data_IF_671594840874
#
_entry.id   IF_671594840874
#
_cell.length_a   1.000
_cell.length_b   1.000
_cell.length_c   1.000
_cell.angle_alpha   90.00
_cell.angle_beta   90.00
_cell.angle_gamma   90.00
#
_symmetry.space_group_name_H-M   'P 1'
#
loop_
_entity.id
_entity.type
_entity.pdbx_description
1 polymer ?
#
# COMPACT_ATOMS: atom_id res chain seq x y z
N UNK A 1 -23.89 -5.36 9.32
CA UNK A 1 -25.24 -5.99 8.84
C UNK A 1 -25.84 -5.52 8.07
N UNK A 2 -26.19 -4.05 8.67
CA UNK A 2 -26.62 -3.13 7.96
C UNK A 2 -26.65 -3.40 6.17
N UNK A 3 -25.23 -2.75 5.69
CA UNK A 3 -24.83 -3.11 4.53
C UNK A 3 -25.10 -4.28 4.02
N UNK A 4 -24.86 -5.42 4.51
CA UNK A 4 -25.01 -6.65 3.66
C UNK A 4 -26.39 -6.92 3.72
N UNK A 5 -27.35 -6.51 4.54
CA UNK A 5 -28.88 -6.35 4.32
C UNK A 5 -29.51 -5.61 2.95
N UNK A 6 -28.32 -4.76 3.19
CA UNK A 6 -29.18 -3.73 1.83
C UNK A 6 -28.81 -4.33 0.50
N UNK A 7 -27.14 -4.89 0.51
CA UNK A 7 -26.71 -5.81 -0.72
C UNK A 7 -27.42 -6.88 -0.75
N UNK A 8 -28.26 -8.00 -0.29
CA UNK A 8 -28.73 -8.87 -0.42
C UNK A 8 -30.65 -8.49 -0.19
N UNK A 9 -31.06 -7.53 -0.10
CA UNK A 9 -32.27 -7.49 -0.24
C UNK A 9 -32.91 -8.08 -1.72
N UNK A 10 -34.33 -8.50 -1.26
CA UNK A 10 -34.79 -9.17 -2.44
C UNK A 10 -34.88 -8.39 -3.44
N UNK A 11 -35.52 -7.47 -3.29
CA UNK A 11 -35.76 -6.66 -4.05
C UNK A 11 -35.09 -6.15 -5.14
N UNK A 12 -33.33 -6.34 -4.70
CA UNK A 12 -32.17 -5.47 -5.23
C UNK A 12 -32.15 -6.80 -6.29
N UNK A 13 -32.19 -7.93 -5.38
CA UNK A 13 -31.83 -9.63 -6.54
C UNK A 13 -32.70 -9.49 -7.23
N UNK A 14 -34.22 -9.27 -7.30
CA UNK A 14 -34.66 -9.66 -8.34
C UNK A 14 -34.36 -8.55 -9.40
N UNK A 15 -34.23 -7.59 -9.39
CA UNK A 15 -33.63 -6.98 -11.03
C UNK A 15 -32.54 -7.68 -11.58
N UNK A 16 -32.68 -6.81 -12.95
CA UNK A 16 -31.25 -7.37 -13.88
C UNK A 16 -30.06 -6.67 -13.33
N UNK A 17 -29.08 -7.24 -13.77
CA UNK A 17 -28.03 -6.92 -12.98
C UNK A 17 -27.65 -5.36 -13.46
N UNK A 18 -27.86 -4.74 -14.31
CA UNK A 18 -27.38 -3.69 -14.52
C UNK A 18 -28.67 -2.46 -13.94
N UNK A 19 -29.68 -2.97 -13.25
CA UNK A 19 -30.64 -2.24 -12.57
C UNK A 19 -30.90 -2.42 -11.35
N UNK A 20 -29.68 -2.77 -11.27
CA UNK A 20 -29.72 -2.90 -9.37
C UNK A 20 -28.60 -1.77 -8.83
N UNK A 21 -28.99 -1.30 -7.58
CA UNK A 21 -28.42 -0.47 -6.98
C UNK A 21 -26.81 -0.66 -6.51
N UNK A 22 -26.30 0.42 -7.23
CA UNK A 22 -24.98 0.27 -7.03
C UNK A 22 -24.05 0.40 -5.50
N UNK A 23 -23.22 0.05 -5.34
CA UNK A 23 -22.59 0.21 -3.50
C UNK A 23 -21.44 0.67 -3.88
N UNK A 24 -20.53 1.64 -3.02
CA UNK A 24 -19.62 2.05 -3.18
C UNK A 24 -19.16 1.97 -1.54
N UNK A 25 -18.02 1.63 -1.07
CA UNK A 25 -17.13 2.04 -0.16
C UNK A 25 -15.71 2.80 0.09
N UNK A 26 -16.03 3.84 0.15
CA UNK A 26 -15.31 5.29 0.61
C UNK A 26 -14.16 4.94 1.81
N UNK A 27 -13.12 4.95 1.19
CA UNK A 27 -11.80 4.97 2.49
C UNK A 27 -10.87 6.52 2.35
N UNK A 28 -10.68 6.97 3.33
CA UNK A 28 -9.51 7.93 3.82
C UNK A 28 -8.16 7.52 3.50
N UNK A 29 -7.89 6.04 4.20
CA UNK A 29 -6.97 5.79 3.85
C UNK A 29 -6.40 4.23 3.43
N UNK A 30 -5.61 4.17 2.13
CA UNK A 30 -5.54 2.71 1.72
C UNK A 30 -5.45 1.68 2.41
N UNK A 31 -4.58 1.57 3.57
CA UNK A 31 -4.63 0.78 4.48
C UNK A 31 -5.73 0.21 5.09
N UNK A 32 -6.76 0.76 5.27
CA UNK A 32 -8.73 0.03 4.96
C UNK A 32 -8.62 -0.87 4.62
N UNK A 33 -8.16 -0.82 3.39
CA UNK A 33 -9.01 -1.60 2.20
C UNK A 33 -9.03 -2.60 1.82
N UNK A 34 -7.74 -3.40 2.39
CA UNK A 34 -7.37 -4.68 2.64
C UNK A 34 -8.30 -5.59 3.84
N UNK A 35 -8.19 -4.65 4.88
CA UNK A 35 -9.48 -4.75 6.33
C UNK A 35 -10.65 -5.41 5.91
N UNK A 36 -11.47 -3.98 4.91
CA UNK A 36 -12.74 -3.88 4.48
C UNK A 36 -13.10 -4.99 3.76
N UNK A 37 -12.17 -5.22 2.57
CA UNK A 37 -12.24 -5.97 1.57
C UNK A 37 -12.54 -7.44 1.80
N UNK A 38 -11.51 -8.05 2.90
CA UNK A 38 -11.84 -9.55 3.78
C UNK A 38 -13.11 -9.51 4.25
N UNK A 39 -13.52 -8.16 5.19
CA UNK A 39 -14.48 -8.87 5.63
C UNK A 39 -15.73 -8.75 4.70
N UNK A 40 -16.11 -7.77 3.46
CA UNK A 40 -17.00 -7.87 2.41
C UNK A 40 -17.02 -9.43 1.77
N UNK A 41 -15.75 -10.02 1.97
CA UNK A 41 -15.83 -11.26 0.88
C UNK A 41 -16.00 -12.60 1.79
N UNK A 42 -15.73 -12.12 3.13
CA UNK A 42 -16.03 -13.45 4.39
C UNK A 42 -17.61 -13.26 4.17
N UNK A 43 -18.46 -12.35 3.83
CA UNK A 43 -19.69 -12.77 4.22
C UNK A 43 -20.60 -12.42 2.42
N UNK A 44 -19.62 -13.50 1.59
CA UNK A 44 -20.03 -13.37 0.53
C UNK A 44 -20.65 -11.96 -0.87
N UNK A 45 -20.01 -10.85 -0.49
CA UNK A 45 -20.49 -9.98 -1.25
C UNK A 45 -19.22 -9.88 -1.98
N UNK A 46 -19.10 -10.19 -3.41
CA UNK A 46 -18.53 -9.40 -4.44
C UNK A 46 -17.63 -7.70 -4.11
N UNK A 47 -16.55 -7.92 -4.57
CA UNK A 47 -15.50 -6.69 -4.04
C UNK A 47 -14.95 -6.14 -5.49
N UNK A 48 -15.10 -4.99 -5.97
CA UNK A 48 -13.75 -4.45 -6.81
C UNK A 48 -13.45 -3.72 -5.93
N UNK A 49 -11.63 -3.40 -5.80
CA UNK A 49 -10.61 -2.11 -5.38
C UNK A 49 -10.17 -1.10 -6.72
N UNK A 50 -10.83 -0.18 -6.58
CA UNK A 50 -10.70 0.68 -7.65
C UNK A 50 -9.27 1.77 -7.20
N UNK A 51 -8.50 2.09 -7.92
CA UNK A 51 -7.21 2.65 -7.63
C UNK A 51 -5.99 1.65 -7.48
N UNK A 52 -4.96 1.82 -8.41
CA UNK A 52 -3.78 1.63 -8.29
C UNK A 52 -2.97 1.38 -6.64
N UNK A 53 -2.87 2.36 -6.21
CA UNK A 53 -2.67 2.60 -4.61
C UNK A 53 -3.76 1.92 -4.05
N UNK A 54 -4.39 0.80 -4.25
CA UNK A 54 -5.53 0.28 -3.60
C UNK A 54 -5.03 -1.23 -3.90
N UNK A 55 -5.05 -1.28 -4.93
CA UNK A 55 -4.73 -2.73 -5.12
C UNK A 55 -3.71 -3.77 -5.17
N UNK A 56 -2.23 -2.70 -4.76
CA UNK A 56 -1.30 -3.26 -4.38
C UNK A 56 -1.42 -3.72 -2.58
N UNK A 57 -2.42 -3.70 -2.28
CA UNK A 57 -2.71 -3.70 -0.78
C UNK A 57 -3.46 -5.31 -1.02
N UNK A 58 -3.92 -5.60 -1.90
CA UNK A 58 -4.85 -6.90 -1.99
C UNK A 58 -3.66 -8.00 -2.23
N UNK A 59 -4.01 -8.71 -1.44
CA UNK A 59 -3.55 -10.21 -0.92
C UNK A 59 -2.71 -10.89 -2.74
N UNK A 60 -3.40 -10.99 -3.48
CA UNK A 60 -2.69 -11.89 -4.70
C UNK A 60 -1.87 -10.84 -5.75
N UNK A 61 -2.16 -9.53 -5.70
CA UNK A 61 -1.26 -8.31 -6.45
C UNK A 61 -0.08 -8.24 -5.47
N UNK A 62 -0.66 -8.09 -4.06
CA UNK A 62 1.23 -7.94 -3.19
C UNK A 62 1.74 -9.33 -3.58
N UNK A 63 1.28 -10.33 -3.60
CA UNK A 63 2.22 -11.61 -3.67
C UNK A 63 2.98 -11.11 -5.69
N UNK A 64 2.21 -11.19 -6.71
CA UNK A 64 2.35 -10.31 -7.75
C UNK A 64 4.03 -9.67 -7.75
N UNK A 65 3.39 -8.57 -7.07
CA UNK A 65 4.49 -7.56 -7.12
C UNK A 65 5.87 -7.66 -6.16
N UNK A 66 5.55 -8.61 -5.12
CA UNK A 66 6.64 -8.68 -4.21
C UNK A 66 7.01 -10.04 -4.49
N UNK A 67 6.94 -10.66 -5.35
CA UNK A 67 8.09 -11.63 -6.50
C UNK A 67 8.31 -10.71 -7.94
N UNK A 68 7.78 -9.86 -8.46
CA UNK A 68 8.47 -8.67 -9.48
C UNK A 68 9.79 -7.88 -8.74
N UNK A 69 9.94 -7.49 -7.59
CA UNK A 69 10.37 -6.90 -6.43
C UNK A 69 11.85 -7.84 -6.44
N UNK A 70 11.86 -8.99 -6.03
CA UNK A 70 13.14 -10.01 -5.65
C UNK A 70 13.36 -10.53 -6.91
N UNK A 71 12.56 -10.57 -8.26
CA UNK A 71 13.43 -10.73 -9.45
C UNK A 71 14.33 -9.41 -9.83
N UNK A 72 13.85 -8.81 -9.65
CA UNK A 72 14.39 -7.41 -10.35
C UNK A 72 15.77 -6.36 -9.33
N UNK A 73 15.72 -6.56 -8.28
CA UNK A 73 15.75 -6.20 -7.16
C UNK A 73 16.93 -6.92 -6.11
N UNK A 74 18.02 -7.07 -6.17
CA UNK A 74 19.03 -7.70 -4.81
C UNK A 74 18.78 -7.55 -3.78
N UNK A 75 18.31 -6.00 -3.88
CA UNK A 75 18.26 -5.75 -1.90
C UNK A 75 16.60 -5.81 -1.78
N UNK A 76 15.71 -6.51 -2.74
CA UNK A 76 14.31 -6.79 -1.94
C UNK A 76 14.11 -7.56 -1.13
N UNK A 77 15.27 -7.98 0.04
CA UNK A 77 14.66 -8.82 1.12
C UNK A 77 13.23 -8.83 1.81
N UNK A 78 13.17 -7.34 2.07
CA UNK A 78 11.52 -7.52 2.57
C UNK A 78 10.59 -8.05 1.74
N UNK A 79 10.47 -7.94 0.69
CA UNK A 79 9.75 -8.78 -0.40
C UNK A 79 9.88 -10.15 -0.44
N UNK A 80 10.73 -10.54 -0.41
CA UNK A 80 10.92 -12.23 -0.37
C UNK A 80 10.88 -12.76 1.21
N UNK A 81 10.76 -11.74 2.02
CA UNK A 81 10.48 -12.59 3.01
C UNK A 81 8.81 -12.91 3.45
N UNK A 82 7.86 -11.89 2.69
CA UNK A 82 6.95 -12.48 2.07
C UNK A 82 6.57 -13.88 1.46
N UNK A 83 7.24 -14.29 0.47
CA UNK A 83 7.00 -15.57 0.00
C UNK A 83 8.30 -16.22 0.82
N UNK A 84 8.89 -16.27 1.70
CA UNK A 84 9.42 -17.06 2.47
C UNK A 84 8.67 -17.89 3.87
N UNK A 85 8.25 -16.96 3.93
CA UNK A 85 7.35 -17.40 5.26
C UNK A 85 5.61 -17.44 4.60
N UNK A 86 4.88 -17.31 3.51
CA UNK A 86 4.03 -17.31 3.11
C UNK A 86 3.44 -19.17 3.14
N UNK A 87 2.31 -19.23 2.94
CA UNK A 87 2.23 -20.41 2.56
C UNK A 87 3.10 -21.63 1.33
N UNK A 88 3.24 -20.89 -0.05
CA UNK A 88 3.97 -22.00 -0.25
C UNK A 88 5.31 -22.56 0.30
N UNK A 89 5.90 -21.52 0.94
CA UNK A 89 7.35 -22.30 1.49
C UNK A 89 7.32 -22.51 2.39
N UNK A 90 6.78 -21.79 3.57
CA UNK A 90 5.95 -21.62 4.92
C UNK A 90 7.31 -22.10 5.50
N UNK A 91 8.42 -21.33 5.61
CA UNK A 91 9.65 -21.69 6.36
C UNK A 91 9.16 -21.12 7.84
N UNK A 92 10.34 -22.22 8.56
CA UNK A 92 10.33 -22.03 9.89
C UNK A 92 11.10 -20.89 9.95
N UNK A 93 11.40 -20.50 11.62
CA UNK A 93 12.68 -19.20 12.27
C UNK A 93 13.33 -19.48 12.09
N UNK A 94 14.36 -21.41 12.16
CA UNK A 94 15.32 -21.96 11.87
C UNK A 94 15.83 -21.76 10.44
N UNK A 95 15.25 -21.94 9.41
CA UNK A 95 15.82 -21.75 7.68
C UNK A 95 16.07 -20.43 7.99
N UNK A 96 14.71 -19.48 8.03
CA UNK A 96 15.18 -18.28 7.50
C UNK A 96 16.65 -17.01 8.41
N UNK A 97 16.15 -17.71 9.41
CA UNK A 97 17.82 -17.27 10.41
C UNK A 97 19.12 -17.97 9.74
N UNK A 98 18.74 -19.39 9.28
CA UNK A 98 20.23 -20.17 8.74
C UNK A 98 20.40 -19.40 7.21
N UNK A 99 19.53 -19.07 6.32
CA UNK A 99 19.66 -18.24 5.49
C UNK A 99 20.15 -16.65 5.69
N UNK A 100 19.53 -16.02 6.55
CA UNK A 100 20.48 -14.79 6.89
C UNK A 100 21.90 -15.00 7.83
N UNK A 101 22.21 -16.61 8.29
CA UNK A 101 23.32 -16.34 8.94
C UNK A 101 24.36 -16.74 7.49
N UNK A 102 23.99 -17.43 6.50
CA UNK A 102 24.83 -17.76 5.17
C UNK A 102 25.03 -16.70 4.55
N UNK A 103 23.47 -15.67 4.41
CA UNK A 103 24.06 -14.04 3.80
C UNK A 103 25.22 -13.54 4.02
N UNK A 104 25.29 -13.46 5.49
CA UNK A 104 25.88 -12.58 6.19
C UNK A 104 27.86 -13.23 6.15
N UNK A 105 27.65 -14.62 5.92
CA UNK A 105 28.82 -15.32 5.82
C UNK A 105 29.42 -14.93 4.51
N UNK A 106 28.89 -14.99 3.45
CA UNK A 106 29.25 -15.05 2.04
C UNK A 106 29.51 -13.39 2.02
N UNK A 107 28.88 -12.60 2.22
CA UNK A 107 29.45 -10.96 2.36
C UNK A 107 30.44 -10.40 3.07
N UNK A 108 31.08 -11.23 4.13
CA UNK A 108 31.99 -11.52 5.11
C UNK A 108 33.05 -11.80 3.81
N UNK A 109 33.20 -13.23 3.29
CA UNK A 109 33.98 -13.77 2.32
C UNK A 109 34.17 -12.86 0.88
N UNK A 110 33.12 -12.43 0.33
CA UNK A 110 33.02 -11.20 -0.79
C UNK A 110 34.03 -10.38 -0.86
N UNK A 111 33.60 -9.94 0.78
CA UNK A 111 34.50 -8.56 1.28
C UNK A 111 36.36 -8.59 1.34
N UNK A 112 36.43 -10.06 2.18
CA UNK A 112 38.01 -10.05 1.81
C UNK A 112 38.78 -10.37 0.57
N UNK A 113 38.11 -11.15 -0.31
CA UNK A 113 38.29 -11.54 -1.67
C UNK A 113 38.14 -9.91 -2.42
N UNK A 114 37.51 -8.86 -2.25
CA UNK A 114 37.61 -7.85 -2.68
C UNK A 114 38.60 -7.04 -2.29
N UNK A 115 38.72 -6.63 -0.72
CA UNK A 115 39.85 -6.16 0.14
C UNK A 115 41.28 -6.64 -0.31
N UNK A 116 41.50 -7.98 -0.53
CA UNK A 116 42.83 -8.67 -0.94
C UNK A 116 43.12 -8.06 -2.29
N UNK A 117 41.83 -7.69 -3.31
CA UNK A 117 42.29 -7.22 -4.39
C UNK A 117 42.57 -5.87 -4.67
N UNK A 118 41.88 -5.05 -3.62
CA UNK A 118 41.96 -3.15 -3.61
C UNK A 118 43.91 -2.80 -2.64
N UNK A 119 43.58 -3.70 -1.63
CA UNK A 119 44.70 -3.94 -0.75
C UNK A 119 46.04 -4.02 -1.94
N UNK A 120 46.19 -5.36 -2.76
CA UNK A 120 47.06 -5.78 -3.55
C UNK A 120 47.56 -4.61 -4.59
N UNK A 121 46.38 -3.30 -4.65
CA UNK A 121 45.85 -2.24 -5.72
C UNK A 121 46.78 -1.08 -5.27
N UNK A 122 46.52 -0.72 -3.90
CA UNK A 122 46.32 0.21 -2.60
C UNK A 122 47.67 0.21 -1.49
N UNK A 123 48.50 -0.70 -2.18
CA UNK A 123 49.63 -0.89 -1.38
C UNK A 123 50.62 0.28 -0.68
N UNK A 124 50.10 1.05 0.32
CA UNK A 124 50.05 1.77 1.12
C UNK A 124 49.68 2.61 1.79
N UNK A 125 48.65 1.97 2.59
CA UNK A 125 47.82 2.62 3.66
C UNK A 125 46.78 1.51 5.11
N UNK A 126 47.41 1.11 5.37
CA UNK A 126 46.77 0.10 6.30
C UNK A 126 45.76 0.96 7.37
N UNK A 127 44.93 2.09 7.77
CA UNK A 127 44.41 2.49 9.03
C UNK A 127 42.68 2.57 8.46
N UNK A 128 42.40 1.25 8.16
CA UNK A 128 40.87 2.22 8.29
C UNK A 128 39.78 0.78 8.43
N UNK A 129 40.52 0.25 9.74
CA UNK A 129 39.60 -1.04 10.27
C UNK A 129 38.02 -0.77 11.30
N UNK A 130 37.16 0.52 10.59
CA UNK A 130 36.40 0.37 11.16
C UNK A 130 35.05 0.56 10.19
N UNK A 131 35.16 0.01 9.11
CA UNK A 131 33.94 -0.40 8.58
C UNK A 131 33.58 -1.54 8.48
N UNK A 132 33.63 -2.40 9.26
CA UNK A 132 33.10 -4.05 9.12
C UNK A 132 31.29 -4.22 9.41
N UNK A 133 31.01 -3.25 10.09
CA UNK A 133 29.72 -3.69 10.69
C UNK A 133 28.79 -2.98 9.92
N UNK A 134 28.42 -2.92 8.46
CA UNK A 134 27.86 -1.87 8.28
C UNK A 134 27.26 -3.01 6.61
N UNK A 135 28.00 -4.22 5.89
CA UNK A 135 28.18 -5.23 5.12
C UNK A 135 26.48 -6.39 5.63
N UNK A 136 25.56 -5.73 4.93
CA UNK A 136 24.08 -6.23 5.45
C UNK A 136 24.56 -7.40 3.81
N UNK A 137 24.60 -9.19 3.79
CA UNK A 137 24.64 -9.13 2.90
C UNK A 137 22.82 -9.62 2.36
N UNK A 138 23.04 -9.70 1.11
CA UNK A 138 21.73 -9.76 -0.14
C UNK A 138 21.24 -11.27 0.62
N UNK A 139 19.66 -11.21 0.80
CA UNK A 139 19.38 -12.44 1.13
C UNK A 139 18.94 -13.08 -0.28
N UNK A 140 18.90 -12.57 -0.96
CA UNK A 140 18.49 -13.19 -2.46
C UNK A 140 19.65 -13.83 -3.37
N UNK A 141 20.65 -12.27 -3.28
CA UNK A 141 22.31 -13.02 -3.38
C UNK A 141 22.93 -14.68 -3.15
N UNK A 142 22.35 -14.99 -1.62
CA UNK A 142 22.56 -15.78 -0.51
C UNK A 142 21.69 -16.90 -0.90
N UNK A 143 20.22 -16.94 -1.40
CA UNK A 143 19.12 -17.83 -1.98
C UNK A 143 19.75 -18.28 -3.43
N UNK A 144 20.01 -17.21 -4.10
CA UNK A 144 21.09 -17.61 -5.59
C UNK A 144 21.89 -18.70 -5.30
N UNK A 145 23.05 -18.69 -4.60
CA UNK A 145 23.76 -19.60 -4.44
C UNK A 145 23.85 -20.87 -2.84
N UNK A 146 22.05 -20.85 -2.84
CA UNK A 146 22.22 -22.11 -1.55
C UNK A 146 22.84 -23.62 -2.23
N UNK A 147 22.66 -23.26 -3.44
CA UNK A 147 22.89 -24.97 -3.68
C UNK A 147 24.51 -25.32 -3.45
N UNK A 148 25.44 -23.98 -3.39
CA UNK A 148 27.09 -24.28 -3.49
C UNK A 148 27.23 -24.01 -1.73
N UNK A 149 26.27 -23.97 -0.75
CA UNK A 149 26.33 -23.78 0.41
C UNK A 149 27.42 -24.79 1.35
N UNK A 150 28.57 -24.31 1.85
CA UNK A 150 29.54 -25.43 2.44
C UNK A 150 28.76 -26.83 3.88
N UNK A 151 29.13 -27.50 3.80
CA UNK A 151 28.47 -28.96 5.38
C UNK A 151 27.81 -27.91 6.27
N UNK A 152 28.85 -26.92 6.74
CA UNK A 152 28.62 -26.28 7.86
C UNK A 152 27.52 -25.29 7.92
N UNK A 153 27.31 -24.34 7.18
CA UNK A 153 26.13 -23.46 7.03
C UNK A 153 25.29 -24.55 6.58
N UNK A 154 25.07 -25.33 5.68
CA UNK A 154 24.07 -26.58 5.19
C UNK A 154 23.69 -27.53 6.37
N UNK A 155 24.46 -28.01 7.47
CA UNK A 155 23.98 -28.35 8.91
C UNK A 155 22.88 -27.37 10.16
N UNK A 156 22.92 -25.59 9.26
CA UNK A 156 22.14 -25.34 9.94
C UNK A 156 20.70 -25.09 9.48
N UNK A 157 20.56 -25.42 8.47
CA UNK A 157 18.69 -25.71 7.84
C UNK A 157 18.51 -27.16 8.00
N UNK A 158 16.73 -26.99 8.29
CA UNK A 158 16.17 -28.48 7.98
C UNK A 158 16.43 -28.89 6.95
N UNK A 159 16.03 -29.93 6.39
CA UNK A 159 15.93 -30.89 5.47
C UNK A 159 15.36 -30.72 4.26
N UNK A 160 14.04 -30.23 5.25
CA UNK A 160 12.66 -29.83 4.26
C UNK A 160 13.21 -28.16 3.57
N UNK A 161 12.96 -27.63 5.00
CA UNK A 161 13.55 -25.99 4.55
C UNK A 161 14.85 -25.66 3.80
N UNK A 162 15.75 -26.67 3.55
CA UNK A 162 16.80 -26.07 2.65
C UNK A 162 16.36 -26.91 1.37
N UNK A 163 15.98 -27.63 1.06
CA UNK A 163 14.63 -28.52 -0.48
C UNK A 163 14.44 -27.78 -0.63
N UNK A 164 13.43 -26.84 -0.32
CA UNK A 164 12.19 -25.49 -0.71
C UNK A 164 12.88 -24.83 -1.20
N UNK A 165 14.33 -23.85 -0.60
CA UNK A 165 14.70 -23.01 -0.58
C UNK A 165 15.69 -23.06 -2.22
N UNK A 166 16.37 -24.26 -2.28
CA UNK A 166 17.15 -24.67 -3.63
C UNK A 166 16.15 -25.02 -4.76
N UNK A 167 15.14 -25.25 -4.43
CA UNK A 167 13.79 -25.30 -5.41
C UNK A 167 13.40 -23.91 -6.23
N UNK A 168 12.95 -22.97 -4.73
CA UNK A 168 12.91 -22.00 -5.16
C UNK A 168 13.81 -20.75 -5.80
N UNK A 169 15.55 -21.13 -5.21
CA UNK A 169 16.12 -20.51 -5.84
C UNK A 169 16.19 -20.44 -7.11
N UNK A 170 15.76 -22.43 -8.17
CA UNK A 170 16.21 -22.70 -9.23
C UNK A 170 14.78 -21.78 -10.23
N UNK A 171 13.59 -21.47 -9.32
CA UNK A 171 12.50 -20.86 -9.80
C UNK A 171 13.05 -19.76 -10.41
N UNK A 172 13.15 -18.96 -9.31
CA UNK A 172 13.76 -17.21 -9.32
C UNK A 172 14.84 -17.18 -10.45
N UNK A 173 15.84 -17.95 -10.67
CA UNK A 173 16.22 -18.04 -11.71
C UNK A 173 15.59 -18.26 -13.12
N UNK A 174 14.75 -19.29 -13.17
CA UNK A 174 13.92 -19.01 -14.46
C UNK A 174 13.27 -17.93 -14.65
N UNK A 175 12.75 -17.23 -13.43
CA UNK A 175 11.98 -16.05 -13.88
C UNK A 175 12.71 -15.05 -14.02
N UNK A 176 13.60 -14.65 -13.49
CA UNK A 176 14.65 -14.24 -14.03
C UNK A 176 15.23 -13.46 -15.46
N UNK A 177 15.53 -14.73 -15.75
CA UNK A 177 15.91 -14.87 -17.17
C UNK A 177 14.67 -14.38 -18.46
N UNK A 178 13.56 -14.66 -17.73
CA UNK A 178 12.55 -14.16 -18.93
C UNK A 178 12.49 -12.08 -18.07
N UNK A 179 13.05 -11.93 -17.32
CA UNK A 179 12.69 -10.49 -16.72
C UNK A 179 12.95 -9.31 -17.99
N UNK A 180 13.58 -9.52 -18.57
CA UNK A 180 14.43 -8.78 -19.67
C UNK A 180 13.00 -8.92 -20.85
N UNK A 181 11.60 -8.95 -20.79
CA UNK A 181 11.11 -9.31 -21.67
C UNK A 181 9.93 -8.24 -21.14
N UNK A 182 8.86 -7.82 -21.79
CA UNK A 182 7.34 -7.12 -21.07
C UNK A 182 7.25 -7.31 -19.53
N UNK A 183 6.44 -6.17 -19.23
CA UNK A 183 5.91 -5.81 -17.88
C UNK A 183 4.58 -7.43 -17.61
N UNK A 184 4.08 -7.29 -19.00
CA UNK A 184 2.89 -8.07 -19.09
C UNK A 184 3.42 -9.96 -19.03
N UNK A 185 4.34 -10.12 -19.44
CA UNK A 185 4.89 -11.17 -19.78
C UNK A 185 5.09 -11.78 -18.43
N UNK A 186 6.46 -10.69 -17.77
CA UNK A 186 6.95 -11.07 -16.55
C UNK A 186 5.36 -11.33 -15.46
N UNK A 187 4.25 -10.45 -15.15
CA UNK A 187 3.37 -10.43 -14.09
C UNK A 187 2.64 -11.91 -14.67
N UNK A 188 2.56 -12.40 -15.73
CA UNK A 188 1.76 -13.67 -16.19
C UNK A 188 2.19 -14.65 -15.69
N UNK A 189 3.97 -14.83 -16.17
CA UNK A 189 4.61 -15.84 -15.52
C UNK A 189 4.71 -16.09 -13.87
N UNK A 190 4.40 -14.79 -13.27
CA UNK A 190 4.60 -15.20 -11.97
C UNK A 190 3.31 -15.31 -11.56
N UNK A 191 2.26 -14.90 -12.09
CA UNK A 191 0.77 -15.68 -11.69
C UNK A 191 0.60 -17.02 -12.02
N UNK A 192 1.34 -17.64 -13.15
CA UNK A 192 1.38 -18.91 -13.34
C UNK A 192 2.25 -19.50 -12.25
N UNK A 193 3.36 -18.96 -12.28
CA UNK A 193 4.02 -19.68 -11.14
C UNK A 193 3.60 -19.49 -9.70
N UNK A 194 3.05 -19.02 -9.53
CA UNK A 194 2.26 -19.23 -8.42
C UNK A 194 0.89 -19.67 -7.98
N UNK A 195 0.45 -19.99 -8.91
CA UNK A 195 -0.78 -20.59 -9.33
C UNK A 195 -2.12 -19.66 -9.17
N UNK A 196 -2.00 -18.74 -8.99
CA UNK A 196 -3.18 -17.24 -8.44
C UNK A 196 -4.50 -17.84 -9.32
N UNK A 197 -4.16 -18.17 -10.39
CA UNK A 197 -5.85 -18.11 -11.22
C UNK A 197 -6.51 -19.62 -10.20
N UNK A 198 -5.96 -20.21 -9.42
CA UNK A 198 -6.88 -21.14 -9.21
C UNK A 198 -6.45 -20.93 -7.96
N UNK A 199 -6.09 -20.24 -7.34
CA UNK A 199 -6.01 -19.81 -5.77
C UNK A 199 -7.58 -19.04 -5.86
N UNK A 200 -7.52 -18.00 -6.73
CA UNK A 200 -8.39 -16.88 -6.99
C UNK A 200 -9.95 -17.65 -7.27
N UNK A 201 -10.12 -18.49 -8.03
CA UNK A 201 -10.94 -19.30 -8.26
C UNK A 201 -11.69 -19.80 -7.61
N UNK A 202 -10.97 -20.78 -6.71
CA UNK A 202 -11.38 -21.13 -5.64
C UNK A 202 -12.41 -20.33 -4.62
N UNK A 203 -11.57 -19.40 -4.32
CA UNK A 203 -11.67 -18.55 -3.26
C UNK A 203 -13.01 -17.95 -3.84
N UNK A 204 -13.33 -16.70 -4.97
CA UNK A 204 -14.30 -16.20 -5.04
C UNK A 204 -15.07 -16.90 -6.47
N UNK A 205 -14.56 -17.81 -6.79
CA UNK A 205 -15.81 -18.18 -8.17
C UNK A 205 -14.90 -17.64 -9.15
N UNK A 206 -14.90 -18.46 -10.35
CA UNK A 206 -14.17 -18.29 -11.59
C UNK A 206 -14.57 -17.13 -12.09
N UNK A 207 -16.34 -16.47 -12.05
CA UNK A 207 -16.46 -15.14 -12.40
C UNK A 207 -16.04 -13.99 -11.73
N UNK A 208 -15.30 -13.94 -10.26
CA UNK A 208 -14.88 -12.58 -9.62
C UNK A 208 -13.38 -12.69 -9.35
N UNK A 209 -13.12 -14.23 -9.59
CA UNK A 209 -11.78 -14.09 -8.44
C UNK A 209 -10.68 -13.30 -9.54
N UNK A 210 -10.30 -13.66 -10.70
CA UNK A 210 -9.74 -12.43 -11.59
C UNK A 210 -9.43 -11.19 -11.61
N UNK A 211 -10.50 -10.77 -10.91
CA UNK A 211 -10.74 -9.40 -11.01
C UNK A 211 -9.72 -8.36 -10.50
N UNK A 212 -9.15 -8.81 -9.57
CA UNK A 212 -7.97 -7.39 -9.15
C UNK A 212 -6.26 -8.00 -9.96
N UNK A 213 -6.44 -9.05 -10.21
CA UNK A 213 -5.09 -9.53 -11.36
C UNK A 213 -5.55 -8.95 -12.75
N UNK A 214 -6.95 -9.25 -12.93
CA UNK A 214 -6.99 -8.18 -14.37
C UNK A 214 -6.60 -6.64 -14.37
N UNK A 215 -7.29 -6.04 -13.01
CA UNK A 215 -7.21 -4.49 -13.36
C UNK A 215 -5.64 -4.05 -12.47
N UNK A 216 -4.64 -5.49 -11.86
CA UNK A 216 -3.23 -5.20 -12.48
C UNK A 216 -2.51 -5.34 -13.62
N UNK A 217 -2.93 -6.01 -14.25
CA UNK A 217 -2.42 -6.57 -15.86
C UNK A 217 -2.91 -4.98 -16.33
N UNK A 218 -4.18 -4.42 -16.44
CA UNK A 218 -4.71 -3.35 -17.30
C UNK A 218 -3.51 -1.67 -16.55
N UNK A 219 -3.20 -2.02 -15.66
CA UNK A 219 -2.50 -0.84 -15.27
C UNK A 219 -0.81 -0.93 -15.56
N UNK A 220 -0.24 -2.60 -15.80
CA UNK A 220 0.73 -2.81 -15.91
C UNK A 220 0.73 -2.57 -17.75
N UNK A 221 -0.11 -2.32 -18.60
CA UNK A 221 -0.40 -2.28 -19.70
C UNK A 221 -0.43 -0.92 -20.01
N UNK A 222 -0.96 -0.38 -19.42
CA UNK A 222 -1.08 0.98 -19.87
C UNK A 222 -0.01 1.96 -19.66
N UNK A 223 0.77 1.31 -18.18
CA UNK A 223 2.10 1.43 -18.77
C UNK A 223 3.25 1.07 -19.06
N UNK A 224 3.23 -0.01 -19.45
CA UNK A 224 4.21 -0.55 -20.36
C UNK A 224 3.89 0.00 -22.44
N UNK A 225 3.06 0.89 -22.30
CA UNK A 225 2.55 1.69 -23.76
C UNK A 225 2.86 2.81 -23.59
N UNK A 226 3.74 3.14 -22.30
CA UNK A 226 4.49 4.60 -22.21
C UNK A 226 6.10 4.09 -22.54
N UNK A 227 6.72 2.98 -22.84
CA UNK A 227 7.99 2.25 -23.16
C UNK A 227 8.66 2.63 -21.69
N UNK A 228 7.77 2.39 -20.63
CA UNK A 228 8.49 2.32 -19.14
C UNK A 228 8.91 1.07 -18.91
N UNK A 229 10.29 0.51 -17.91
CA UNK A 229 10.64 -0.68 -17.47
C UNK A 229 10.37 -1.36 -16.59
N UNK A 230 10.47 -2.58 -16.36
CA UNK A 230 10.14 -3.07 -15.23
C UNK A 230 10.23 -2.23 -14.36
N UNK A 231 11.48 -2.21 -13.68
CA UNK A 231 11.89 -1.07 -12.86
C UNK A 231 11.39 -0.10 -12.64
N UNK A 232 11.04 0.50 -13.46
CA UNK A 232 10.46 1.79 -13.57
C UNK A 232 9.09 1.51 -13.22
N UNK A 233 7.87 1.05 -13.33
CA UNK A 233 6.56 0.35 -12.89
C UNK A 233 6.96 -0.07 -11.54
N UNK A 234 7.87 -0.68 -11.20
CA UNK A 234 7.99 -1.04 -9.66
C UNK A 234 7.77 0.61 -9.10
N UNK A 235 8.98 1.01 -9.21
CA UNK A 235 9.31 2.81 -8.77
C UNK A 235 8.12 3.32 -8.77
N UNK A 236 7.41 3.18 -9.89
CA UNK A 236 5.82 3.97 -10.26
C UNK A 236 4.95 3.72 -9.12
N UNK A 237 5.09 2.10 -8.86
CA UNK A 237 3.57 1.80 -8.16
C UNK A 237 4.11 2.33 -6.94
N UNK A 238 5.52 1.78 -6.55
CA UNK A 238 5.66 2.40 -4.82
C UNK A 238 5.49 4.02 -4.35
N UNK A 239 5.82 4.78 -5.97
CA UNK A 239 5.29 6.34 -5.91
C UNK A 239 4.04 6.34 -5.60
N UNK A 240 3.26 6.01 -6.18
CA UNK A 240 1.66 6.23 -6.34
C UNK A 240 1.70 5.44 -5.46
N UNK A 241 1.91 4.28 -4.44
CA UNK A 241 1.36 3.74 -3.24
C UNK A 241 1.43 4.67 -1.93
N UNK A 242 2.64 5.38 -2.03
CA UNK A 242 2.81 6.60 -0.82
C UNK A 242 1.92 7.65 -0.95
N UNK A 243 1.82 8.50 -2.83
CA UNK A 243 1.22 9.95 -2.57
C UNK A 243 -0.47 9.52 -2.62
N UNK A 244 -1.11 10.29 -1.64
CA UNK A 244 -2.30 9.93 -1.62
C UNK A 244 -3.30 10.41 -3.08
N UNK A 245 -2.66 11.40 -3.79
CA UNK A 245 -3.17 11.63 -5.21
C UNK A 245 -2.33 11.22 -6.48
N UNK A 246 -2.90 9.65 -6.37
CA UNK A 246 -2.52 9.07 -7.20
C UNK A 246 -2.52 9.62 -8.54
N UNK A 247 -1.93 9.27 -9.72
CA UNK A 247 -2.20 9.66 -11.41
C UNK A 247 -3.86 9.77 -11.25
N UNK A 248 -4.45 10.62 -11.82
CA UNK A 248 -5.88 11.29 -12.34
C UNK A 248 -6.54 10.25 -13.26
N UNK A 249 -6.60 8.76 -12.73
CA UNK A 249 -7.77 8.29 -13.06
C UNK A 249 -9.06 8.89 -13.39
N UNK A 250 -9.24 9.17 -14.77
CA UNK A 250 -10.99 9.61 -14.57
C UNK A 250 -11.69 8.73 -13.80
N UNK A 251 -13.05 9.28 -13.45
CA UNK A 251 -14.05 8.85 -12.84
C UNK A 251 -14.26 8.11 -12.76
N UNK A 252 -14.55 6.99 -11.74
CA UNK A 252 -14.49 4.91 -11.99
C UNK A 252 -16.10 4.89 -12.91
N UNK A 253 -16.14 3.96 -13.39
CA UNK A 253 -17.01 3.49 -14.10
C UNK A 253 -18.12 2.54 -13.19
N UNK A 254 -18.96 3.51 -12.87
CA UNK A 254 -20.33 2.36 -11.66
C UNK A 254 -20.70 1.41 -12.12
N UNK A 255 -20.43 0.41 -11.18
CA UNK A 255 -21.26 -1.20 -10.97
C UNK A 255 -21.92 -1.73 -10.35
N UNK A 256 -22.90 -2.41 -10.65
CA UNK A 256 -23.88 -2.54 -9.83
C UNK A 256 -23.78 -4.38 -9.47
N UNK A 257 -22.66 -4.78 -9.72
CA UNK A 257 -22.80 -5.83 -9.76
C UNK A 257 -21.55 -6.65 -8.52
N UNK A 258 -20.90 -5.33 -8.17
CA UNK A 258 -19.93 -5.71 -7.41
C UNK A 258 -19.91 -4.06 -6.30
N UNK A 259 -19.13 -4.00 -5.01
CA UNK A 259 -19.45 -3.76 -4.45
C UNK A 259 -17.73 -2.53 -4.51
N UNK A 260 -18.08 -1.25 -4.99
CA UNK A 260 -16.95 -0.72 -5.37
C UNK A 260 -15.90 -0.58 -3.88
N UNK A 261 -14.60 -0.50 -3.80
CA UNK A 261 -14.00 -0.12 -2.64
C UNK A 261 -12.59 0.87 -3.30
N UNK A 262 -12.88 2.47 -3.00
CA UNK A 262 -11.43 3.26 -3.09
C UNK A 262 -11.56 4.08 -2.25
N UNK A 263 -10.50 4.88 -2.82
CA UNK A 263 -10.54 6.02 -1.42
C UNK A 263 -11.51 7.27 -2.03
N UNK A 264 -11.30 8.45 -1.16
CA UNK A 264 -12.32 9.77 -0.99
C UNK A 264 -11.68 10.62 -2.64
N UNK A 265 -10.79 10.20 -2.29
CA UNK A 265 -9.84 11.17 -3.80
C UNK A 265 -9.93 10.27 -5.24
N UNK A 266 -10.35 8.91 -5.05
CA UNK A 266 -10.70 8.63 -6.40
C UNK A 266 -11.91 8.73 -6.31
N UNK A 267 -13.10 8.49 -6.06
CA UNK A 267 -14.71 8.82 -6.14
C UNK A 267 -15.14 10.08 -6.75
N UNK A 268 -14.04 11.08 -7.00
CA UNK A 268 -14.20 12.04 -7.65
C UNK A 268 -14.71 12.13 -8.77
N UNK A 269 -16.13 12.34 -8.85
CA UNK A 269 -16.75 12.54 -10.31
C UNK A 269 -17.78 11.15 -10.25
N UNK A 270 -17.63 10.09 -9.41
CA UNK A 270 -18.45 9.31 -9.79
C UNK A 270 -19.84 9.39 -8.41
N UNK A 271 -21.02 8.46 -8.87
CA UNK A 271 -21.93 8.37 -7.63
C UNK A 271 -22.32 7.37 -7.48
N UNK A 272 -23.08 6.90 -6.44
CA UNK A 272 -23.39 5.39 -6.15
C UNK A 272 -24.63 5.88 -5.60
N UNK A 273 -25.89 4.60 -5.56
CA UNK A 273 -26.77 4.58 -4.65
C UNK A 273 -26.77 4.61 -3.57
N UNK A 274 -25.84 3.36 -3.18
CA UNK A 274 -25.39 3.27 -1.62
C UNK A 274 -23.89 3.84 -1.74
N UNK A 275 -23.81 4.33 -0.43
CA UNK A 275 -22.36 5.02 -0.30
C UNK A 275 -22.15 4.87 1.84
N UNK A 276 -21.16 3.70 2.01
CA UNK A 276 -20.93 3.46 3.13
C UNK A 276 -19.29 4.46 3.22
N UNK A 277 -19.07 5.31 4.26
CA UNK A 277 -17.98 6.17 4.55
C UNK A 277 -17.32 5.69 5.97
N UNK A 278 -16.35 4.68 6.09
CA UNK A 278 -16.20 3.91 7.32
C UNK A 278 -14.97 4.97 8.01
N UNK A 279 -15.06 4.72 9.17
CA UNK A 279 -13.46 5.34 10.21
C UNK A 279 -13.67 6.78 10.38
N UNK A 280 -14.53 7.07 10.22
CA UNK A 280 -15.45 8.64 10.76
C UNK A 280 -14.94 9.02 12.31
N UNK A 281 -13.35 8.93 12.69
CA UNK A 281 -12.68 8.69 14.30
C UNK A 281 -12.10 10.15 14.00
N UNK A 282 -12.06 10.66 14.86
CA UNK A 282 -10.74 11.75 15.02
C UNK A 282 -9.14 11.18 14.80
N UNK A 283 -8.34 12.05 14.13
CA UNK A 283 -7.42 12.01 13.62
C UNK A 283 -7.06 10.71 12.76
N UNK A 284 -8.14 10.30 11.73
CA UNK A 284 -8.86 9.12 11.17
C UNK A 284 -9.54 9.78 9.84
N UNK A 285 -10.65 10.35 9.67
CA UNK A 285 -11.07 11.30 9.13
C UNK A 285 -11.95 12.27 9.87
N UNK A 286 -11.26 13.53 9.57
CA UNK A 286 -9.92 14.21 8.92
C UNK A 286 -9.29 13.68 9.48
N UNK A 287 -8.16 13.65 8.82
CA UNK A 287 -6.78 13.48 9.31
C UNK A 287 -5.76 14.00 9.84
N UNK A 288 -5.79 13.80 11.10
CA UNK A 288 -4.55 14.75 11.92
C UNK A 288 -3.15 14.64 11.53
N UNK A 289 -2.74 14.35 10.84
CA UNK A 289 -1.40 14.16 10.53
C UNK A 289 -0.73 15.09 11.05
N UNK A 290 -0.45 15.54 11.83
CA UNK A 290 0.76 16.59 12.14
C UNK A 290 2.26 16.54 11.97
N UNK A 291 2.37 15.65 11.71
CA UNK A 291 4.03 15.29 11.81
C UNK A 291 4.26 14.99 10.06
N UNK A 292 3.18 14.94 9.23
CA UNK A 292 3.31 15.95 7.96
C UNK A 292 3.35 16.74 7.49
N UNK A 293 3.49 18.09 7.68
CA UNK A 293 2.57 19.65 7.58
C UNK A 293 3.09 19.62 6.19
N UNK A 294 2.22 20.07 5.33
CA UNK A 294 2.44 20.29 3.92
C UNK A 294 3.28 21.43 3.86
N UNK A 295 4.48 21.91 5.01
CA UNK A 295 4.79 22.70 5.31
C UNK A 295 6.07 22.47 4.53
N UNK A 296 6.54 23.17 3.36
CA UNK A 296 7.87 23.60 2.68
C UNK A 296 9.34 23.53 3.76
N UNK A 297 8.99 24.14 4.56
CA UNK A 297 10.38 24.62 5.86
C UNK A 297 10.93 23.35 6.10
N UNK A 298 9.75 22.17 6.50
CA UNK A 298 10.46 21.10 7.21
C UNK A 298 9.98 19.42 6.25
N UNK A 299 9.92 19.89 4.81
CA UNK A 299 9.74 18.79 3.87
C UNK A 299 10.21 19.47 2.94
N UNK A 300 11.66 19.06 2.70
CA UNK A 300 12.54 19.17 1.55
C UNK A 300 12.02 19.18 0.13
N UNK A 301 10.90 18.32 0.05
CA UNK A 301 10.03 17.50 -1.09
C UNK A 301 9.29 18.60 -1.54
N UNK A 302 8.62 19.54 -0.60
CA UNK A 302 7.77 20.98 -0.85
C UNK A 302 8.40 21.80 -1.62
N UNK A 303 7.57 22.38 -2.48
CA UNK A 303 8.32 24.01 -3.44
C UNK A 303 7.75 24.95 -2.34
N UNK A 304 8.88 26.04 -1.95
CA UNK A 304 8.01 27.16 -1.44
C UNK A 304 6.82 27.65 -1.41
N UNK A 305 5.74 28.34 -0.66
CA UNK A 305 4.39 28.53 -1.50
C UNK A 305 4.55 29.81 -2.39
N UNK A 306 5.42 30.64 -1.77
CA UNK A 306 5.51 31.69 -3.13
C UNK A 306 6.10 31.51 -4.50
N UNK A 307 6.37 30.09 -4.45
CA UNK A 307 6.56 29.95 -6.04
C UNK A 307 5.66 28.96 -6.85
N UNK A 308 4.52 28.91 -6.20
CA UNK A 308 3.34 27.91 -6.26
C UNK A 308 2.11 28.96 -6.85
N UNK A 309 1.41 28.29 -8.10
CA UNK A 309 0.58 28.75 -8.67
C UNK A 309 -0.85 29.21 -7.69
N UNK A 310 -0.99 28.68 -6.54
CA UNK A 310 -1.75 29.09 -5.62
C UNK A 310 -1.10 29.57 -4.53
N UNK A 311 -0.39 30.53 -4.63
CA UNK A 311 0.79 30.86 -3.17
C UNK A 311 -0.05 32.31 -2.50
N UNK A 312 -1.34 32.73 -3.49
CA UNK A 312 -1.75 33.51 -2.94
C UNK A 312 -3.05 33.47 -1.78
N UNK A 313 -3.30 32.19 -1.72
CA UNK A 313 -4.03 31.30 -0.93
C UNK A 313 -3.28 30.95 0.10
N UNK A 314 -1.72 30.39 0.31
CA UNK A 314 -1.31 30.06 0.98
C UNK A 314 -0.87 30.81 2.06
N UNK A 315 -0.32 30.56 3.11
CA UNK A 315 0.29 30.97 4.82
C UNK A 315 1.59 31.65 3.66
N UNK A 316 1.83 32.63 4.29
CA UNK A 316 3.13 33.42 3.80
C UNK A 316 3.69 33.45 5.13
N UNK A 317 5.42 32.66 5.03
CA UNK A 317 6.77 32.76 5.65
C UNK A 317 7.50 34.01 5.64
N UNK A 318 7.70 34.61 6.74
CA UNK A 318 9.20 35.39 6.50
C UNK A 318 9.80 35.75 7.72
N UNK A 319 10.51 35.55 7.71
CA UNK A 319 11.71 35.87 8.97
C UNK A 319 12.59 37.39 8.91
N UNK A 320 12.15 38.09 7.97
CA UNK A 320 12.58 39.26 7.31
C UNK A 320 12.56 40.44 9.35
N UNK A 321 11.53 40.00 9.64
CA UNK A 321 11.19 40.83 11.14
C UNK A 321 11.90 40.38 11.96
N UNK A 322 12.34 39.30 11.88
CA UNK A 322 12.96 38.35 13.55
C UNK A 322 14.42 39.37 13.88
N UNK A 323 14.58 39.42 15.37
CA UNK A 323 16.39 39.71 15.31
C UNK A 323 16.64 38.63 16.37
N UNK A 324 16.36 38.11 16.85
CA UNK A 324 16.42 36.73 17.67
C UNK A 324 16.01 35.46 17.51
N UNK A 325 16.50 34.17 17.93
CA UNK A 325 16.49 32.68 17.04
C UNK A 325 14.84 32.73 18.23
N UNK A 326 14.43 33.29 19.26
CA UNK A 326 13.48 33.19 19.59
C UNK A 326 12.15 33.38 18.81
N UNK A 327 12.35 35.08 18.69
CA UNK A 327 11.45 35.45 17.36
C UNK A 327 11.06 34.45 16.50
N UNK A 328 12.20 33.90 15.82
CA UNK A 328 12.11 32.97 14.34
C UNK A 328 11.34 31.43 14.88
N UNK A 329 11.51 31.39 16.44
CA UNK A 329 10.78 30.00 16.68
C UNK A 329 9.49 30.31 16.63
N UNK A 330 8.89 31.24 16.95
CA UNK A 330 7.46 31.79 16.91
C UNK A 330 7.27 32.04 16.23
N UNK A 331 7.65 32.49 14.98
CA UNK A 331 7.13 32.88 13.22
C UNK A 331 7.12 30.96 12.87
N UNK A 332 7.89 30.49 12.76
CA UNK A 332 7.96 29.02 12.34
C UNK A 332 7.21 28.30 12.91
N UNK A 333 6.29 28.21 14.44
CA UNK A 333 5.87 27.42 14.67
C UNK A 333 4.10 28.30 14.70
N UNK A 334 4.27 29.24 14.63
CA UNK A 334 2.75 30.17 14.05
C UNK A 334 2.37 29.76 12.55
N UNK A 335 3.17 29.93 11.57
CA UNK A 335 3.29 29.41 10.38
C UNK A 335 2.87 27.54 10.52
N UNK A 336 3.51 27.19 10.75
CA UNK A 336 3.10 25.57 10.94
C UNK A 336 1.70 25.05 11.20
N UNK A 337 0.86 25.99 11.94
CA UNK A 337 -0.45 26.15 12.83
C UNK A 337 -1.29 26.62 11.55
N UNK A 338 -0.71 27.53 10.71
CA UNK A 338 -1.15 28.26 9.71
C UNK A 338 -1.39 26.88 9.04
N UNK A 339 -0.68 26.45 8.48
CA UNK A 339 -0.32 25.16 7.31
C UNK A 339 -1.57 23.98 7.85
N UNK A 340 -1.25 23.70 9.47
CA UNK A 340 -2.49 22.65 9.37
C UNK A 340 -3.58 22.86 9.64
N UNK A 341 -4.08 24.22 9.63
CA UNK A 341 -5.47 24.89 9.88
C UNK A 341 -5.72 24.86 8.29
N UNK A 342 -5.58 24.64 7.10
CA UNK A 342 -5.59 24.89 5.98
C UNK A 342 -6.04 23.16 5.49
N UNK A 343 -4.77 22.13 5.69
CA UNK A 343 -4.82 20.69 5.99
C UNK A 343 -6.38 20.84 6.24
N UNK A 344 -6.97 21.01 7.46
CA UNK A 344 -7.79 20.20 8.36
C UNK A 344 -9.38 20.65 7.39
N UNK A 345 -8.92 22.08 6.48
CA UNK A 345 -9.80 22.38 6.18
C UNK A 345 -10.27 21.48 4.64
N UNK A 346 -9.06 21.30 4.30
CA UNK A 346 -9.20 20.46 2.79
C UNK A 346 -9.66 18.85 3.37
N UNK A 347 -9.51 18.47 4.66
CA UNK A 347 -10.11 17.26 5.25
C UNK A 347 -11.15 17.56 4.73
N UNK A 348 -11.94 18.54 5.65
CA UNK A 348 -13.34 18.27 5.92
C UNK A 348 -13.77 18.52 3.83
N UNK A 349 -13.77 19.69 3.40
CA UNK A 349 -13.68 19.35 1.94
C UNK A 349 -13.71 17.77 1.42
N UNK A 350 -12.66 17.38 1.59
CA UNK A 350 -12.86 16.27 1.31
C UNK A 350 -14.07 14.50 1.95
N UNK A 351 -14.24 15.25 3.58
CA UNK A 351 -15.96 14.77 3.95
C UNK A 351 -16.75 14.94 2.84
N UNK A 352 -17.30 16.05 2.62
CA UNK A 352 -18.11 16.80 1.53
C UNK A 352 -18.09 16.09 0.31
N UNK A 353 -17.14 15.87 -0.10
CA UNK A 353 -16.95 14.78 -1.47
C UNK A 353 -17.40 13.34 -0.98
N UNK A 354 -16.87 12.92 0.29
CA UNK A 354 -17.18 11.37 0.56
C UNK A 354 -18.55 11.18 0.49
N UNK A 355 -19.80 12.36 1.65
CA UNK A 355 -20.45 12.08 1.80
C UNK A 355 -21.62 12.90 0.34
N UNK A 356 -21.55 13.26 -0.11
CA UNK A 356 -21.94 13.70 -1.19
C UNK A 356 -22.23 12.73 -2.70
N UNK A 357 -21.36 11.47 -2.67
CA UNK A 357 -20.93 10.46 -3.08
C UNK A 357 -22.45 9.53 -3.32
N UNK A 358 -22.96 9.79 -2.65
CA UNK A 358 -24.57 8.73 -2.33
C UNK A 358 -25.77 9.32 -2.98
N UNK A 359 -26.35 8.71 -3.71
CA UNK A 359 -27.31 9.14 -4.29
C UNK A 359 -28.82 8.93 -3.47
N UNK A 360 -28.71 7.90 -2.83
CA UNK A 360 -29.85 7.53 -2.19
C UNK A 360 -30.07 7.07 -0.68
N UNK A 361 -28.79 6.05 -0.41
CA UNK A 361 -28.04 6.30 1.41
C UNK A 361 -27.41 6.38 1.48
N UNK A 362 -26.46 6.82 2.68
CA UNK A 362 -25.15 7.21 2.96
C UNK A 362 -25.58 6.39 4.11
N UNK A 363 -24.27 5.49 4.44
CA UNK A 363 -24.20 4.74 5.75
C UNK A 363 -22.51 5.47 6.34
N UNK A 364 -22.97 6.08 7.39
CA UNK A 364 -21.25 6.55 8.12
C UNK A 364 -20.81 5.90 9.05
N UNK A 365 -19.59 5.63 9.47
CA UNK A 365 -19.77 4.31 10.52
C UNK A 365 -18.66 4.99 11.35
N UNK A 366 -18.49 4.86 13.05
CA UNK A 366 -17.04 5.56 13.52
C UNK A 366 -16.50 4.11 14.67
N UNK A 367 -15.53 4.04 14.96
CA UNK A 367 -15.08 3.58 16.39
C UNK A 367 -14.79 3.89 17.41
N UNK A 368 -14.91 3.54 18.47
CA UNK A 368 -14.20 3.71 20.08
C UNK A 368 -12.74 3.76 19.97
N UNK A 369 -12.50 2.11 19.52
CA UNK A 369 -11.52 1.44 19.90
C UNK A 369 -10.32 1.44 18.52
N UNK A 370 -9.64 1.70 18.65
CA UNK A 370 -8.71 1.07 17.16
C UNK A 370 -7.30 -0.03 18.10
N UNK A 371 -6.44 -0.60 16.71
CA UNK A 371 -5.33 -1.33 17.59
C UNK A 371 -4.60 -0.47 18.56
N UNK A 372 -4.56 -0.60 19.58
CA UNK A 372 -4.13 0.07 20.88
C UNK A 372 -5.41 0.40 22.17
N UNK A 373 -4.58 0.71 22.93
CA UNK A 373 -5.32 1.18 24.70
C UNK A 373 -5.50 1.88 24.94
N UNK A 374 -5.74 2.94 23.97
CA UNK A 374 -6.83 4.10 24.07
C UNK A 374 -7.74 4.60 23.18
N UNK A 375 -8.98 4.58 23.31
CA UNK A 375 -10.21 5.30 22.64
C UNK A 375 -9.49 6.05 22.07
N UNK A 376 -10.95 6.59 21.10
CA UNK A 376 -10.93 7.57 20.47
C UNK A 376 -12.11 7.86 19.88
N UNK A 377 -12.05 9.05 19.80
CA UNK A 377 -13.83 9.91 19.98
C UNK A 377 -14.11 10.04 18.52
N UNK A 378 -15.58 9.88 18.23
CA UNK A 378 -16.00 10.70 16.72
C UNK A 378 -15.37 11.88 16.68
N UNK A 379 -14.99 11.83 15.09
CA UNK A 379 -14.79 13.13 14.55
C UNK A 379 -16.00 14.01 14.57
N UNK A 380 -15.36 15.41 14.18
CA UNK A 380 -16.27 16.64 14.13
C UNK A 380 -16.97 15.84 12.57
N UNK A 381 -16.58 15.47 11.75
CA UNK A 381 -17.20 15.28 10.80
C UNK A 381 -18.63 14.62 10.87
N UNK A 382 -18.29 13.32 11.75
CA UNK A 382 -18.72 12.29 11.98
C UNK A 382 -20.52 12.95 12.68
N UNK A 383 -20.20 13.86 13.96
CA UNK A 383 -21.09 14.57 14.74
C UNK A 383 -21.96 15.19 13.57
N UNK A 384 -21.23 16.11 12.80
CA UNK A 384 -21.96 16.88 11.66
C UNK A 384 -23.38 15.84 11.01
N UNK A 385 -22.51 15.03 10.44
CA UNK A 385 -23.40 14.24 9.57
C UNK A 385 -24.72 13.71 10.66
N UNK A 386 -24.19 13.11 11.89
CA UNK A 386 -25.15 12.42 12.98
C UNK A 386 -26.41 13.58 13.14
N UNK A 387 -26.05 14.75 13.35
CA UNK A 387 -26.92 15.59 13.95
C UNK A 387 -27.75 16.44 12.51
N UNK A 388 -27.16 16.24 11.35
CA UNK A 388 -28.13 16.12 9.84
C UNK A 388 -28.80 14.54 9.94
N UNK A 389 -28.32 13.72 9.86
CA UNK A 389 -29.07 12.16 9.95
C UNK A 389 -30.24 12.43 10.65
N UNK A 390 -30.27 13.24 12.04
CA UNK A 390 -31.22 13.07 13.24
C UNK A 390 -32.36 13.89 13.15
N UNK A 391 -31.91 15.35 12.39
CA UNK A 391 -32.77 16.26 11.89
C UNK A 391 -33.66 15.99 10.55
N UNK A 392 -33.38 14.58 9.78
CA UNK A 392 -34.24 14.41 8.40
C UNK A 392 -34.29 12.62 8.54
N UNK A 393 -34.71 12.54 9.54
CA UNK A 393 -35.18 11.26 10.01
C UNK A 393 -34.11 10.02 9.58
N UNK A 394 -32.90 10.44 9.86
CA UNK A 394 -32.19 9.41 9.65
C UNK A 394 -32.07 8.48 11.37
N UNK A 395 -30.75 7.26 10.73
CA UNK A 395 -30.85 6.43 11.95
C UNK A 395 -29.91 5.88 12.60
N UNK A 396 -29.48 5.84 13.35
CA UNK A 396 -28.44 5.76 14.74
C UNK A 396 -28.48 4.46 14.85
N UNK A 397 -27.85 3.54 14.49
CA UNK A 397 -27.43 1.68 14.23
C UNK A 397 -27.01 1.32 15.44
N UNK A 398 -25.84 1.99 15.98
CA UNK A 398 -25.06 1.87 17.51
C UNK A 398 -24.76 2.70 18.33
N UNK A 399 -24.39 2.93 19.03
CA UNK A 399 -24.45 3.98 20.29
C UNK A 399 -23.37 3.68 21.67
N UNK A 400 -22.85 2.50 21.95
CA UNK A 400 -22.20 2.40 23.12
C UNK A 400 -21.14 2.22 22.78
N UNK A 401 -19.82 2.95 23.33
CA UNK A 401 -18.72 2.56 23.61
C UNK A 401 -18.03 0.79 24.06
#
# INVERSE_FOLDING_TARGET
EYFHKHWFAPERMAKDEDKRTSFAVLVRKRSQISIIESALRARNIPVEVIGVGGLIYIAEVADVLALMKVVTNPEAGTALMRHLTGPRLALGAKDIAALGAYSRKRAKEGHEDSHSFIAKIAAGNPDSAEADDLFIGSLIDALDEIDQCDKESRAQFSEIGFTRLSRFAADLRRLRSRAGGSIIDLITEIENYLNLDLEVSLRDGTRNGRRHLERFLDEASKFSRSGGSISAFIEWLDVTSKKEGGLKSGAPEVRSDVVQLLTVHTAKGAEWDFVAVPGLAEGTFPSNNTNDPDNWITNERQIPFALRGDGDELPVFSLAQCTKDSEAGKVISAYAKSCSAIKKQEEIRLGYVAVTRARTHLLCTTSWWREGAKSVDPSELFTHVANVAHERGGVLLSETP
#
